data_IF_937103318919
#
_entry.id   IF_937103318919
#
_cell.length_a   1.000
_cell.length_b   1.000
_cell.length_c   1.000
_cell.angle_alpha   90.00
_cell.angle_beta   90.00
_cell.angle_gamma   90.00
#
_symmetry.space_group_name_H-M   'P 1'
#
loop_
_entity.id
_entity.type
_entity.pdbx_description
1 polymer ?
#
# COMPACT_ATOMS: atom_id res chain seq x y z
N UNK A 1 -4.31 -4.25 16.34
CA UNK A 1 -5.10 -4.60 14.92
C UNK A 1 -6.48 -4.36 14.91
N UNK A 2 -6.98 -4.70 14.15
CA UNK A 2 -8.33 -4.31 13.93
C UNK A 2 -9.04 -5.07 12.73
N UNK A 3 -9.04 -6.61 12.81
CA UNK A 3 -9.48 -7.40 11.82
C UNK A 3 -10.80 -7.80 11.54
N UNK A 4 -10.75 -8.05 10.42
CA UNK A 4 -12.16 -9.05 10.07
C UNK A 4 -13.23 -8.29 10.91
N UNK A 5 -13.80 -7.06 10.27
CA UNK A 5 -14.66 -6.08 10.78
C UNK A 5 -15.51 -5.53 9.98
N UNK A 6 -16.55 -4.30 9.62
CA UNK A 6 -17.44 -3.57 8.77
C UNK A 6 -16.56 -2.66 8.89
N UNK A 7 -15.70 -2.20 9.30
CA UNK A 7 -14.99 -0.81 9.92
C UNK A 7 -14.59 -0.16 7.98
N UNK A 8 -15.27 1.23 7.89
CA UNK A 8 -15.20 1.95 6.52
C UNK A 8 -14.19 3.03 6.53
N UNK A 9 -13.81 3.36 8.53
CA UNK A 9 -13.11 4.43 8.42
C UNK A 9 -11.74 4.04 9.63
N UNK A 10 -10.70 4.44 9.47
CA UNK A 10 -10.11 4.32 10.99
C UNK A 10 -9.61 5.35 12.20
N UNK A 11 -11.23 5.74 12.47
CA UNK A 11 -11.31 6.75 13.73
C UNK A 11 -10.66 6.22 14.67
N UNK A 12 -10.45 7.95 15.29
CA UNK A 12 -9.83 7.91 16.98
C UNK A 12 -8.22 7.69 16.77
N UNK A 13 -7.00 7.04 15.93
CA UNK A 13 -6.41 7.05 15.78
C UNK A 13 -5.03 8.36 16.49
N UNK A 14 -5.93 9.42 16.23
CA UNK A 14 -5.24 10.42 16.48
C UNK A 14 -4.23 10.71 17.83
N UNK A 15 -5.02 9.95 19.18
CA UNK A 15 -4.25 9.77 19.78
C UNK A 15 -2.87 8.86 20.29
N UNK A 16 -2.82 8.08 19.42
CA UNK A 16 -1.94 7.16 19.22
C UNK A 16 -0.54 7.48 18.59
N UNK A 17 0.25 8.37 19.37
CA UNK A 17 1.03 9.09 18.63
C UNK A 17 2.40 8.28 18.09
N UNK A 18 2.49 7.23 18.60
CA UNK A 18 3.60 6.09 18.40
C UNK A 18 3.35 5.52 17.08
N UNK A 19 2.24 5.04 16.60
CA UNK A 19 1.34 4.48 15.75
C UNK A 19 2.17 3.83 14.93
N UNK A 20 3.03 2.97 14.52
CA UNK A 20 4.05 2.44 13.52
C UNK A 20 4.13 1.11 13.07
N UNK A 21 2.48 0.66 13.05
CA UNK A 21 1.86 -0.81 12.97
C UNK A 21 0.14 -0.78 13.22
N UNK A 22 -0.09 -0.85 11.65
CA UNK A 22 -1.70 -1.19 11.69
C UNK A 22 -1.81 -2.23 10.66
N UNK A 23 -2.63 -2.91 11.13
CA UNK A 23 -3.19 -4.11 10.49
C UNK A 23 -5.04 -4.18 10.71
N UNK A 24 -5.34 -3.65 9.59
CA UNK A 24 -6.82 -3.59 9.69
C UNK A 24 -7.32 -4.41 8.44
N UNK A 25 -7.43 -5.94 8.37
CA UNK A 25 -7.29 -6.66 7.38
C UNK A 25 -8.92 -6.90 7.23
N UNK A 26 -9.09 -7.45 6.30
CA UNK A 26 -10.73 -7.52 6.21
C UNK A 26 -11.92 -6.69 6.76
N UNK A 27 -11.73 -5.74 5.86
CA UNK A 27 -12.83 -4.44 6.42
C UNK A 27 -13.44 -3.63 5.57
N UNK A 28 -14.19 -2.66 5.12
CA UNK A 28 -15.17 -2.07 4.22
C UNK A 28 -13.72 -0.60 3.70
N UNK A 29 -12.67 -0.39 3.90
CA UNK A 29 -11.92 0.74 4.24
C UNK A 29 -11.78 1.00 2.09
N UNK A 30 -12.00 1.89 1.97
CA UNK A 30 -11.81 2.89 0.88
C UNK A 30 -10.56 3.95 0.36
N UNK A 31 -9.94 4.02 1.59
CA UNK A 31 -8.98 5.10 1.72
C UNK A 31 -8.46 4.63 3.23
N UNK A 32 -7.46 5.75 3.60
CA UNK A 32 -6.56 6.21 4.83
C UNK A 32 -6.77 7.58 5.62
N UNK A 33 -7.57 8.33 4.59
CA UNK A 33 -7.77 10.23 5.54
C UNK A 33 -8.03 10.30 6.91
N UNK A 34 -7.62 9.30 7.86
CA UNK A 34 -8.18 9.07 8.81
C UNK A 34 -6.51 8.86 9.57
N UNK A 35 -5.48 8.87 8.41
CA UNK A 35 -3.97 8.16 9.22
C UNK A 35 -3.16 9.26 8.82
N UNK A 36 -3.95 10.73 8.30
CA UNK A 36 -3.16 11.97 7.78
C UNK A 36 -2.39 12.42 9.22
N UNK A 37 -2.86 12.48 10.43
CA UNK A 37 -1.86 12.52 11.69
C UNK A 37 -1.02 11.96 12.26
N UNK A 38 -0.41 10.69 11.53
CA UNK A 38 0.39 9.75 11.77
C UNK A 38 1.80 9.72 10.47
N UNK A 39 1.73 11.04 10.17
CA UNK A 39 2.58 11.49 9.01
C UNK A 39 4.26 11.41 9.89
N UNK A 40 4.75 10.36 9.18
CA UNK A 40 6.33 10.41 9.98
C UNK A 40 6.57 9.23 10.86
N UNK A 41 5.62 8.85 11.56
CA UNK A 41 5.91 7.23 12.51
C UNK A 41 5.29 5.70 12.02
N UNK A 42 4.39 6.15 10.95
CA UNK A 42 3.64 4.47 10.87
C UNK A 42 4.85 3.96 9.85
N UNK A 43 4.98 2.91 9.69
CA UNK A 43 6.38 1.94 9.25
C UNK A 43 5.36 1.16 8.74
N UNK A 44 4.68 0.33 8.99
CA UNK A 44 3.95 -0.82 7.91
C UNK A 44 2.23 -0.60 8.48
N UNK A 45 2.02 -0.94 6.94
CA UNK A 45 0.09 -0.73 6.79
C UNK A 45 -0.13 -1.91 6.22
N UNK A 46 -0.77 -3.10 6.56
CA UNK A 46 -1.33 -3.85 6.28
C UNK A 46 -3.13 -3.88 6.13
N UNK A 47 -3.57 -3.35 4.99
CA UNK A 47 -5.08 -3.38 4.67
C UNK A 47 -5.93 -4.15 3.42
N UNK A 48 -5.18 -5.49 3.40
CA UNK A 48 -5.69 -6.69 2.43
C UNK A 48 -7.18 -6.88 3.43
N UNK A 49 -7.97 -7.19 2.22
CA UNK A 49 -9.37 -7.60 1.86
C UNK A 49 -10.23 -6.39 2.56
N UNK A 50 -9.79 -5.43 1.86
CA UNK A 50 -10.47 -3.64 1.65
C UNK A 50 -11.38 -3.34 0.53
N UNK A 51 -11.87 -2.33 0.16
CA UNK A 51 -12.19 -1.75 -0.95
C UNK A 51 -11.75 -0.96 -1.56
N UNK A 52 -10.51 -0.91 -1.32
CA UNK A 52 -9.75 0.55 -1.73
C UNK A 52 -8.85 0.30 -3.35
N UNK A 53 -9.14 1.58 -3.20
CA UNK A 53 -9.27 1.99 -5.23
C UNK A 53 -8.63 2.94 -5.62
N UNK A 54 -7.98 3.63 -4.96
CA UNK A 54 -7.07 4.96 -5.05
C UNK A 54 -6.04 4.72 -4.18
N UNK A 55 -4.97 4.90 -4.57
CA UNK A 55 -3.45 5.27 -3.73
C UNK A 55 -3.26 6.86 -3.40
N UNK A 56 -4.26 7.75 -3.49
CA UNK A 56 -4.01 9.22 -3.05
C UNK A 56 -3.70 9.33 -1.64
N UNK A 57 -4.80 9.12 -1.19
CA UNK A 57 -4.09 8.75 0.68
C UNK A 57 -3.06 8.75 1.02
N UNK A 58 -2.35 7.88 0.07
CA UNK A 58 -1.15 7.27 0.44
C UNK A 58 -0.14 7.99 0.34
N UNK A 59 -0.19 9.10 0.49
CA UNK A 59 0.89 9.87 -0.61
C UNK A 59 1.73 10.75 0.53
N UNK A 60 0.78 10.98 1.84
CA UNK A 60 1.43 11.97 2.77
C UNK A 60 2.53 10.69 3.80
N UNK A 61 2.32 9.16 3.54
CA UNK A 61 2.45 8.68 4.70
C UNK A 61 4.50 8.35 4.42
N UNK A 62 5.43 9.32 4.79
CA UNK A 62 6.40 9.21 4.44
C UNK A 62 7.13 8.72 4.79
N UNK A 63 6.87 7.39 6.39
CA UNK A 63 7.39 6.40 6.78
C UNK A 63 6.98 5.69 6.51
N UNK A 64 6.50 5.10 5.70
CA UNK A 64 5.75 3.68 5.22
C UNK A 64 7.00 3.33 4.25
N UNK A 65 7.28 1.78 5.19
CA UNK A 65 8.44 1.23 4.59
C UNK A 65 8.01 -0.39 3.99
N UNK A 66 6.51 -0.78 4.16
CA UNK A 66 5.78 -1.12 3.67
C UNK A 66 4.34 -1.46 4.16
N UNK A 67 3.55 -2.09 2.41
CA UNK A 67 2.24 -1.60 1.97
C UNK A 67 1.64 -2.34 1.76
N UNK A 68 1.05 -3.28 2.57
CA UNK A 68 0.11 -4.26 1.69
C UNK A 68 -1.39 -4.49 1.74
N UNK A 69 -1.84 -4.39 0.45
CA UNK A 69 -2.86 -3.85 -0.18
C UNK A 69 -3.60 -5.34 -1.04
N UNK A 70 -3.08 -6.09 -0.64
CA UNK A 70 -3.90 -7.20 -1.87
C UNK A 70 -5.16 -7.97 -0.38
N UNK A 71 -5.66 -8.45 -1.35
CA UNK A 71 -6.96 -7.83 -2.36
C UNK A 71 -7.76 -6.49 -2.03
N UNK A 72 -7.45 -5.65 -2.71
CA UNK A 72 -8.73 -4.77 -2.78
C UNK A 72 -8.84 -4.05 -4.59
N UNK A 73 -9.71 -2.86 -4.41
CA UNK A 73 -9.84 -3.11 -6.08
C UNK A 73 -9.08 -1.88 -7.16
N UNK A 74 -7.46 -2.18 -6.39
CA UNK A 74 -6.71 -0.70 -7.16
C UNK A 74 -6.24 -1.13 -8.83
N UNK A 75 -7.17 -1.30 -9.77
CA UNK A 75 -7.44 -2.05 -11.20
C UNK A 75 -6.30 -0.55 -11.95
N UNK A 76 -6.67 0.62 -11.87
CA UNK A 76 -5.46 1.35 -12.95
C UNK A 76 -3.71 1.73 -12.45
N UNK A 77 -2.95 0.66 -12.76
CA UNK A 77 -1.79 1.29 -12.44
C UNK A 77 -0.87 2.47 -12.62
N UNK A 78 -1.43 3.72 -12.69
CA UNK A 78 -0.83 5.01 -12.82
C UNK A 78 -1.03 5.04 -11.54
N UNK A 79 -2.54 4.26 -10.52
CA UNK A 79 -2.57 4.94 -8.87
C UNK A 79 -0.98 4.66 -8.20
N UNK A 80 0.05 4.09 -8.54
CA UNK A 80 1.23 4.54 -7.96
C UNK A 80 2.15 5.42 -8.09
N UNK A 81 1.44 6.50 -9.15
CA UNK A 81 2.27 7.83 -9.38
C UNK A 81 1.88 8.67 -8.18
N UNK A 82 0.95 7.80 -7.08
CA UNK A 82 0.50 9.18 -6.09
C UNK A 82 1.68 8.38 -5.09
N UNK A 83 1.98 7.38 -4.87
CA UNK A 83 3.14 6.76 -3.75
C UNK A 83 4.90 6.78 -4.68
N UNK A 84 4.68 6.78 -5.49
CA UNK A 84 6.13 6.89 -6.13
C UNK A 84 7.37 7.99 -5.60
N UNK A 85 6.82 8.59 -4.82
CA UNK A 85 7.64 9.45 -4.00
C UNK A 85 7.65 9.34 -2.39
N UNK A 86 7.34 8.42 -2.22
CA UNK A 86 7.20 7.96 -0.43
C UNK A 86 9.01 7.32 -0.30
N UNK A 87 9.81 8.42 0.73
CA UNK A 87 11.14 8.11 0.16
C UNK A 87 11.79 6.64 0.87
N UNK A 88 10.78 6.45 1.61
CA UNK A 88 11.54 5.03 2.84
C UNK A 88 10.18 3.58 2.16
N UNK A 89 9.76 3.50 1.19
CA UNK A 89 8.48 2.83 0.70
C UNK A 89 9.19 1.86 -0.08
N UNK A 90 9.64 0.51 0.74
CA UNK A 90 10.46 -0.34 0.12
C UNK A 90 9.42 -1.78 -0.21
N UNK A 91 8.75 -1.90 0.48
CA UNK A 91 7.67 -3.02 0.47
C UNK A 91 6.06 -2.85 -0.17
N UNK A 92 5.91 -3.05 -1.82
CA UNK A 92 4.65 -2.93 -1.82
C UNK A 92 3.93 -4.02 -2.28
N UNK A 93 2.82 -4.33 -1.72
CA UNK A 93 1.65 -5.62 -2.09
C UNK A 93 0.90 -5.35 -2.48
N UNK A 94 -0.11 -5.19 -3.97
CA UNK A 94 -0.50 -4.85 -4.83
C UNK A 94 -2.36 -6.16 -5.46
N UNK A 95 -3.40 -5.77 -4.96
CA UNK A 95 -4.06 -6.88 -6.32
C UNK A 95 -4.13 -6.21 -7.61
N UNK A 96 -3.86 -6.04 -8.92
CA UNK A 96 -4.18 -5.82 -10.10
C UNK A 96 -5.42 -7.04 -10.57
N UNK A 97 -6.92 -6.31 -11.24
CA UNK A 97 -7.19 -7.98 -11.83
C UNK A 97 -6.49 -8.25 -12.73
N UNK A 98 -5.23 -7.76 -13.20
CA UNK A 98 -4.65 -8.19 -14.34
C UNK A 98 -3.31 -8.70 -13.88
N UNK A 99 -3.10 -8.84 -13.13
CA UNK A 99 -1.74 -10.07 -12.33
C UNK A 99 -1.42 -11.09 -13.47
N UNK A 100 -1.75 -10.78 -14.58
CA UNK A 100 -1.57 -12.31 -15.47
C UNK A 100 -1.06 -10.92 -16.92
N UNK A 101 -1.57 -9.78 -16.73
CA UNK A 101 -1.02 -9.08 -18.38
C UNK A 101 0.73 -8.06 -18.05
N UNK A 102 1.20 -8.62 -18.77
CA UNK A 102 2.63 -7.98 -18.27
C UNK A 102 2.54 -6.16 -18.63
N UNK A 103 1.66 -5.53 -19.18
CA UNK A 103 1.24 -4.31 -19.45
C UNK A 103 1.14 -3.46 -17.63
N UNK A 104 0.07 -4.22 -17.27
CA UNK A 104 0.29 -4.71 -15.81
C UNK A 104 1.33 -3.98 -15.43
N UNK A 105 2.39 -4.79 -15.00
CA UNK A 105 3.35 -5.36 -14.43
C UNK A 105 4.58 -4.27 -15.02
N UNK A 106 4.53 -4.20 -16.17
CA UNK A 106 5.62 -2.70 -17.00
C UNK A 106 5.25 -1.61 -16.50
N UNK A 107 3.86 -1.74 -16.85
CA UNK A 107 3.60 0.22 -16.01
C UNK A 107 3.45 0.49 -14.85
N UNK A 108 3.47 -0.58 -13.56
CA UNK A 108 3.63 -0.56 -12.43
C UNK A 108 5.54 -0.13 -11.92
N UNK A 109 6.37 -0.90 -12.95
CA UNK A 109 7.61 -0.90 -12.76
C UNK A 109 8.23 0.11 -13.65
N UNK A 110 7.90 0.43 -14.37
CA UNK A 110 8.37 2.33 -14.74
C UNK A 110 7.98 3.41 -14.00
N UNK A 111 7.56 3.81 -12.76
CA UNK A 111 7.79 4.38 -11.81
C UNK A 111 8.60 4.42 -10.69
N UNK A 112 9.40 2.79 -10.80
CA UNK A 112 10.21 2.72 -9.88
C UNK A 112 11.73 2.77 -10.58
N UNK A 113 12.46 3.59 -10.78
CA UNK A 113 13.91 3.65 -11.10
C UNK A 113 14.57 2.45 -10.86
N UNK A 114 15.47 2.17 -11.19
CA UNK A 114 16.51 1.31 -10.70
C UNK A 114 17.95 2.06 -10.43
N UNK A 115 18.76 1.53 -9.46
CA UNK A 115 19.06 0.12 -9.55
C UNK A 115 18.47 -0.56 -8.65
N UNK A 116 17.35 0.04 -7.88
CA UNK A 116 16.53 -1.09 -7.01
C UNK A 116 15.96 -2.21 -7.88
N UNK A 117 16.91 -3.35 -7.16
CA UNK A 117 15.88 -4.59 -7.75
C UNK A 117 14.94 -4.75 -6.94
N UNK A 118 14.02 -4.71 -8.18
CA UNK A 118 12.48 -4.95 -7.90
C UNK A 118 12.62 -6.84 -7.74
N UNK A 119 12.62 -7.02 -6.62
CA UNK A 119 12.27 -8.84 -6.08
C UNK A 119 10.64 -8.87 -6.61
N UNK A 120 10.24 -9.33 -7.55
CA UNK A 120 8.73 -9.51 -7.83
C UNK A 120 9.22 -10.89 -8.14
N UNK A 121 8.22 -11.33 -6.19
CA UNK A 121 7.47 -12.59 -6.31
C UNK A 121 6.18 -13.32 -6.74
N UNK A 122 6.40 -13.78 -7.74
CA UNK A 122 4.98 -14.05 -8.42
C UNK A 122 4.32 -14.98 -7.95
N UNK A 123 4.03 -14.81 -6.71
CA UNK A 123 2.57 -15.78 -5.86
C UNK A 123 1.55 -15.77 -6.07
N UNK A 124 1.07 -16.03 -7.21
CA UNK A 124 -0.01 -16.48 -8.10
C UNK A 124 -0.92 -14.93 -8.19
N UNK A 125 -1.75 -14.57 -7.65
CA UNK A 125 -2.19 -13.18 -8.11
C UNK A 125 -2.17 -12.54 -7.07
N UNK A 126 -0.84 -12.58 -6.62
CA UNK A 126 0.23 -11.07 -5.93
C UNK A 126 1.60 -10.70 -6.75
N UNK A 127 1.09 -9.62 -6.59
CA UNK A 127 2.39 -8.77 -7.34
C UNK A 127 3.05 -8.27 -6.02
N UNK A 128 4.35 -9.10 -5.02
CA UNK A 128 4.97 -8.38 -4.51
C UNK A 128 6.22 -7.23 -4.45
N UNK A 129 6.32 -6.54 -4.27
CA UNK A 129 7.23 -5.18 -5.13
C UNK A 129 8.26 -5.30 -3.58
N UNK A 130 9.79 -5.87 -3.84
CA UNK A 130 10.76 -5.02 -2.87
C UNK A 130 11.51 -4.57 -3.78
N UNK A 131 11.73 -2.86 -2.67
CA UNK A 131 12.92 -2.27 -2.68
C UNK A 131 14.09 -2.93 -1.85
N UNK A 132 15.36 -2.98 -2.84
CA UNK A 132 16.54 -2.72 -1.90
C UNK A 132 16.73 -1.53 -1.87
N UNK A 133 17.01 -1.07 -0.42
CA UNK A 133 17.71 0.13 0.04
C UNK A 133 19.33 -0.61 0.07
N UNK A 134 20.17 0.18 -1.03
CA UNK A 134 21.19 0.02 -0.77
C UNK A 134 21.93 0.71 0.56
#
# INVERSE_FOLDING_TARGET
MVNENYLTQLKNLRTLRHLAYISAIANKLTGVEDLKGHIGHLIHLNLSKNNITSLETFSNLISLESLVLHPNSINNPDEVQHIKNLPKLHSLVLSGKLITTNEYFNSVRKWFRAPVALHLEKAGPLIRIYQRQC
#
